data_IF_595678439039
#
_entry.id   IF_595678439039
#
_cell.length_a   1.000
_cell.length_b   1.000
_cell.length_c   1.000
_cell.angle_alpha   90.00
_cell.angle_beta   90.00
_cell.angle_gamma   90.00
#
_symmetry.space_group_name_H-M   'P 1'
#
loop_
_entity.id
_entity.type
_entity.pdbx_description
1 polymer ?
#
# COMPACT_ATOMS: atom_id res chain seq x y z
N UNK A 1 -15.70 -6.02 -32.68
CA UNK A 1 -16.01 -4.66 -31.28
C UNK A 1 -15.95 -5.56 -29.80
N UNK A 2 -16.22 -6.89 -30.16
CA UNK A 2 -16.43 -7.42 -29.02
C UNK A 2 -15.26 -7.19 -28.31
N UNK A 3 -14.17 -7.69 -28.76
CA UNK A 3 -11.89 -7.29 -28.08
C UNK A 3 -11.69 -6.46 -27.32
N UNK A 4 -12.83 -4.87 -27.25
CA UNK A 4 -12.55 -3.57 -26.85
C UNK A 4 -13.27 -3.29 -25.65
N UNK A 5 -14.74 -4.22 -25.75
CA UNK A 5 -15.48 -4.48 -24.51
C UNK A 5 -15.12 -5.14 -23.26
N UNK A 6 -14.15 -6.00 -23.72
CA UNK A 6 -13.45 -6.93 -22.44
C UNK A 6 -12.01 -6.26 -21.94
N UNK A 7 -11.59 -5.86 -22.74
CA UNK A 7 -10.19 -4.94 -22.25
C UNK A 7 -10.69 -4.01 -21.45
N UNK A 8 -11.62 -3.20 -21.52
CA UNK A 8 -12.23 -2.34 -20.42
C UNK A 8 -12.59 -2.89 -19.41
N UNK A 9 -13.34 -3.56 -19.35
CA UNK A 9 -14.01 -4.61 -18.15
C UNK A 9 -12.84 -5.06 -17.71
N UNK A 10 -12.11 -5.79 -17.81
CA UNK A 10 -10.69 -5.87 -17.16
C UNK A 10 -10.28 -5.06 -16.07
N UNK A 11 -9.93 -3.97 -16.85
CA UNK A 11 -9.77 -2.39 -16.51
C UNK A 11 -10.23 -1.98 -15.48
N UNK A 12 -11.67 -1.75 -15.23
CA UNK A 12 -12.20 -1.91 -14.35
C UNK A 12 -12.46 -2.56 -13.17
N UNK A 13 -12.48 -4.35 -13.22
CA UNK A 13 -12.25 -5.07 -12.21
C UNK A 13 -10.89 -4.87 -11.47
N UNK A 14 -9.52 -4.87 -12.52
CA UNK A 14 -8.65 -4.35 -12.02
C UNK A 14 -8.40 -3.28 -11.09
N UNK A 15 -9.17 -1.73 -11.33
CA UNK A 15 -9.32 -0.72 -10.38
C UNK A 15 -9.80 -0.79 -8.97
N UNK A 16 -10.99 -1.78 -8.87
CA UNK A 16 -11.53 -2.29 -7.91
C UNK A 16 -10.73 -3.03 -7.06
N UNK A 17 -10.12 -3.69 -7.56
CA UNK A 17 -8.66 -4.86 -7.09
C UNK A 17 -7.97 -4.28 -6.37
N UNK A 18 -7.64 -3.46 -6.91
CA UNK A 18 -6.60 -2.57 -6.30
C UNK A 18 -7.17 -1.72 -5.18
N UNK A 19 -8.09 -1.02 -5.93
CA UNK A 19 -8.69 -0.24 -4.28
C UNK A 19 -9.25 -0.75 -3.26
N UNK A 20 -9.41 -2.15 -3.16
CA UNK A 20 -9.94 -2.57 -2.30
C UNK A 20 -8.75 -3.01 -1.11
N UNK A 21 -7.45 -3.72 -2.11
CA UNK A 21 -6.47 -4.15 -1.40
C UNK A 21 -5.80 -2.87 -0.73
N UNK A 22 -5.45 -1.61 -1.43
CA UNK A 22 -5.01 -0.12 -0.89
C UNK A 22 -6.07 -0.21 0.37
N UNK A 23 -7.49 -0.07 0.81
CA UNK A 23 -7.96 0.17 1.84
C UNK A 23 -7.90 -1.18 3.07
N UNK A 24 -7.31 -2.27 2.42
CA UNK A 24 -7.17 -3.39 3.47
C UNK A 24 -5.68 -3.19 4.31
N UNK A 25 -4.86 -2.52 3.17
CA UNK A 25 -3.52 -2.04 3.88
C UNK A 25 -3.98 -0.89 4.65
N UNK A 26 -4.63 0.21 4.23
CA UNK A 26 -5.00 1.26 5.79
C UNK A 26 -5.97 0.50 7.03
N UNK A 27 -6.90 -0.37 6.52
CA UNK A 27 -7.57 -0.85 7.63
C UNK A 27 -6.92 -2.24 8.74
N UNK A 28 -5.77 -3.00 7.62
CA UNK A 28 -4.92 -3.85 8.37
C UNK A 28 -4.75 -3.33 9.87
N UNK A 29 -3.93 -2.75 10.12
CA UNK A 29 -3.29 -2.08 11.36
C UNK A 29 -4.74 -1.79 12.27
N UNK A 30 -5.79 -1.52 11.98
CA UNK A 30 -6.57 -0.92 13.00
C UNK A 30 -7.26 -2.41 13.06
N UNK A 31 -7.70 -3.48 12.47
CA UNK A 31 -8.15 -4.99 12.84
C UNK A 31 -6.91 -5.64 13.36
N UNK A 32 -5.53 -5.37 13.22
CA UNK A 32 -4.69 -6.31 13.85
C UNK A 32 -4.22 -6.07 15.16
N UNK A 33 -4.53 -4.26 15.42
CA UNK A 33 -4.28 -4.44 17.35
C UNK A 33 -5.70 -5.00 18.05
N UNK A 34 -6.33 -4.92 18.40
CA UNK A 34 -7.27 -5.86 19.06
C UNK A 34 -7.23 -7.30 19.02
N UNK A 35 -6.82 -8.19 17.88
CA UNK A 35 -6.33 -9.30 17.51
C UNK A 35 -5.47 -9.71 18.29
N UNK A 36 -4.24 -9.02 18.06
CA UNK A 36 -2.94 -8.82 19.11
C UNK A 36 -3.00 -8.98 20.42
N UNK A 37 -4.14 -8.01 21.30
CA UNK A 37 -4.30 -7.98 22.69
C UNK A 37 -5.03 -9.19 22.99
N UNK A 38 -5.81 -9.63 22.27
CA UNK A 38 -6.23 -10.99 22.65
C UNK A 38 -5.66 -11.85 22.43
N UNK A 39 -4.81 -12.38 21.31
CA UNK A 39 -4.02 -13.50 21.33
C UNK A 39 -2.41 -12.94 20.98
N UNK A 40 -1.94 -13.08 22.48
CA UNK A 40 -0.29 -12.68 22.55
C UNK A 40 0.79 -13.25 21.27
N UNK A 41 0.39 -14.37 21.11
CA UNK A 41 1.69 -15.31 20.17
C UNK A 41 1.27 -14.71 18.84
N UNK A 42 0.13 -13.65 18.37
CA UNK A 42 -0.16 -13.13 16.88
C UNK A 42 1.34 -11.84 17.31
N UNK A 43 0.89 -11.37 18.40
CA UNK A 43 2.20 -10.01 19.02
C UNK A 43 3.36 -10.25 18.17
N UNK A 44 4.04 -11.50 18.09
CA UNK A 44 5.86 -11.99 17.78
C UNK A 44 5.67 -12.21 16.82
N UNK A 45 6.74 -10.59 15.92
CA UNK A 45 7.11 -10.92 14.33
C UNK A 45 7.82 -12.53 14.45
N UNK A 46 7.90 -13.11 13.58
CA UNK A 46 8.95 -14.53 13.77
C UNK A 46 10.12 -14.00 13.35
N UNK A 47 10.23 -12.79 12.19
CA UNK A 47 11.51 -12.48 12.21
C UNK A 47 12.42 -11.73 12.95
N UNK A 48 11.80 -10.90 14.17
CA UNK A 48 12.15 -10.26 15.00
C UNK A 48 12.61 -11.70 16.11
N UNK A 49 11.77 -12.88 16.12
CA UNK A 49 12.03 -14.14 17.13
C UNK A 49 12.94 -14.36 16.69
N UNK A 50 13.66 -14.79 15.64
CA UNK A 50 15.10 -15.78 15.06
C UNK A 50 15.93 -14.74 14.93
N UNK A 51 16.09 -13.56 14.47
CA UNK A 51 16.91 -12.39 13.97
C UNK A 51 17.33 -11.69 15.53
N UNK A 52 16.56 -11.49 16.07
CA UNK A 52 16.29 -10.08 16.84
C UNK A 52 16.24 -8.58 16.47
N UNK A 53 16.39 -8.79 15.23
CA UNK A 53 15.90 -7.79 14.37
C UNK A 53 14.58 -7.16 13.91
N UNK A 54 14.15 -5.81 14.30
CA UNK A 54 12.98 -5.42 13.59
C UNK A 54 13.06 -5.85 12.53
N UNK A 55 11.62 -6.41 11.62
CA UNK A 55 11.11 -7.08 10.36
C UNK A 55 10.84 -5.31 9.64
N UNK A 56 10.90 -4.82 8.32
CA UNK A 56 10.64 -4.31 7.90
C UNK A 56 9.30 -4.04 7.54
N UNK A 57 8.23 -4.86 7.58
CA UNK A 57 7.10 -5.19 7.59
C UNK A 57 6.15 -4.61 8.93
N UNK A 58 6.81 -4.85 10.00
CA UNK A 58 6.45 -4.76 11.48
C UNK A 58 6.78 -3.43 11.60
N UNK A 59 7.92 -2.80 10.89
CA UNK A 59 7.75 -1.29 11.00
C UNK A 59 6.55 -0.31 10.71
N UNK A 60 6.59 -0.98 9.19
CA UNK A 60 5.16 -0.56 8.32
C UNK A 60 3.71 -0.77 9.09
N UNK A 61 3.54 -1.90 9.58
CA UNK A 61 3.07 -1.92 10.45
C UNK A 61 2.18 -0.90 11.40
N UNK A 62 3.12 -0.91 12.66
CA UNK A 62 3.63 0.09 13.52
C UNK A 62 3.03 1.73 12.97
N UNK A 63 4.13 1.86 12.13
CA UNK A 63 3.80 2.98 11.05
C UNK A 63 2.37 3.40 10.70
N UNK A 64 1.84 2.38 10.10
CA UNK A 64 0.75 2.92 10.00
C UNK A 64 -0.63 3.01 10.96
N UNK A 65 -0.41 2.12 11.92
CA UNK A 65 -1.11 2.27 13.22
C UNK A 65 -0.82 3.51 13.94
N UNK A 66 0.02 4.04 13.55
CA UNK A 66 0.26 5.58 14.36
C UNK A 66 0.58 6.59 13.82
N UNK A 67 -0.44 6.37 12.59
CA UNK A 67 -0.58 7.77 11.34
C UNK A 67 -1.55 8.29 12.04
N UNK A 68 -2.55 8.24 13.03
CA UNK A 68 -3.67 9.44 13.52
C UNK A 68 -2.67 9.80 14.91
N UNK A 69 -1.43 9.51 14.98
CA UNK A 69 -0.36 10.32 15.86
C UNK A 69 0.79 10.95 15.11
N UNK A 70 0.77 10.36 13.99
CA UNK A 70 1.87 11.01 12.92
C UNK A 70 1.47 12.15 12.26
N UNK A 71 0.31 12.28 12.09
CA UNK A 71 -0.29 13.56 11.35
C UNK A 71 0.12 14.73 12.18
N UNK A 72 0.71 14.42 13.30
CA UNK A 72 0.83 16.04 14.29
C UNK A 72 1.87 16.24 13.74
N UNK A 73 3.76 15.27 13.53
CA UNK A 73 4.73 15.60 13.49
C UNK A 73 5.68 14.96 11.58
N UNK A 74 5.56 16.73 11.05
CA UNK A 74 6.30 16.66 10.27
C UNK A 74 7.01 15.54 9.84
N UNK A 75 8.29 15.51 10.40
CA UNK A 75 9.28 14.14 10.36
C UNK A 75 9.05 12.73 9.73
N UNK A 76 7.73 12.77 10.69
CA UNK A 76 7.36 11.20 10.37
C UNK A 76 6.99 11.30 8.36
N UNK A 77 6.20 12.11 8.15
CA UNK A 77 5.89 12.53 6.56
C UNK A 77 7.20 11.77 5.99
N UNK A 78 7.92 12.15 6.36
CA UNK A 78 9.22 12.68 5.03
C UNK A 78 10.08 11.44 5.35
N UNK A 79 9.38 10.42 6.23
CA UNK A 79 10.12 9.08 6.31
C UNK A 79 9.34 8.08 5.28
N UNK A 80 10.31 7.19 5.00
CA UNK A 80 9.96 6.15 3.73
C UNK A 80 8.36 5.31 4.20
N UNK A 81 7.95 4.99 5.20
CA UNK A 81 6.71 4.50 5.20
C UNK A 81 5.24 5.96 5.55
N UNK A 82 5.63 6.84 5.48
CA UNK A 82 5.62 8.16 5.52
C UNK A 82 4.54 8.75 4.02
N UNK A 83 5.79 8.21 3.38
CA UNK A 83 5.84 8.52 1.59
C UNK A 83 5.11 7.65 1.12
N UNK A 84 5.33 6.12 1.27
CA UNK A 84 4.41 5.19 1.06
C UNK A 84 2.76 5.01 1.69
N UNK A 85 2.97 5.88 2.65
CA UNK A 85 1.17 6.48 3.15
C UNK A 85 0.67 7.10 2.38
N UNK A 86 1.23 8.22 2.00
CA UNK A 86 0.90 9.33 1.45
C UNK A 86 0.66 8.93 -0.17
N UNK A 87 1.28 7.66 -0.40
CA UNK A 87 0.96 6.98 -1.62
C UNK A 87 0.27 6.65 -2.03
N UNK A 88 -0.37 5.30 -0.81
CA UNK A 88 -1.68 4.74 -0.80
C UNK A 88 -2.88 5.48 -0.94
N UNK A 89 -2.85 6.62 0.00
CA UNK A 89 -3.90 8.20 -0.15
C UNK A 89 -4.37 8.33 -1.35
N UNK A 90 -3.36 8.73 -2.28
CA UNK A 90 -3.25 9.45 -3.63
C UNK A 90 -3.85 8.11 -4.44
N UNK A 91 -3.40 6.54 -4.35
CA UNK A 91 -4.10 5.95 -5.41
C UNK A 91 -4.90 5.46 -5.14
N UNK A 92 -5.53 5.69 -3.84
CA UNK A 92 -7.55 5.54 -3.63
C UNK A 92 -7.88 6.78 -4.44
N UNK A 93 -7.43 7.68 -4.13
CA UNK A 93 -7.82 8.97 -4.71
C UNK A 93 -8.03 8.49 -6.71
N UNK A 94 -7.04 8.47 -6.70
CA UNK A 94 -6.93 8.09 -8.42
C UNK A 94 -7.83 7.31 -8.62
N UNK A 95 -7.80 6.08 -8.51
CA UNK A 95 -8.65 4.81 -8.74
C UNK A 95 -9.99 5.00 -8.22
N UNK A 96 -10.47 5.96 -7.08
CA UNK A 96 -12.08 6.63 -7.42
C UNK A 96 -12.45 7.46 -8.27
N UNK A 97 -11.61 8.27 -8.91
CA UNK A 97 -11.36 9.23 -9.95
C UNK A 97 -11.69 8.31 -11.14
N UNK A 98 -10.98 7.80 -11.57
CA UNK A 98 -10.98 6.83 -12.76
C UNK A 98 -12.55 6.05 -12.70
N UNK A 99 -12.71 5.51 -11.90
CA UNK A 99 -14.01 4.55 -11.10
C UNK A 99 -15.16 5.75 -11.58
N UNK A 100 -15.42 6.69 -11.13
CA UNK A 100 -16.43 8.04 -10.76
C UNK A 100 -16.60 8.35 -12.43
N UNK A 101 -15.48 9.00 -13.36
CA UNK A 101 -15.35 9.06 -14.43
C UNK A 101 -15.14 8.46 -15.25
N UNK A 102 -15.43 6.86 -15.29
CA UNK A 102 -15.59 6.09 -16.18
C UNK A 102 -14.66 6.59 -17.64
N UNK A 103 -13.44 6.79 -17.53
CA UNK A 103 -12.62 7.37 -18.40
C UNK A 103 -11.58 6.41 -18.70
N UNK A 104 -11.89 5.30 -19.48
CA UNK A 104 -10.64 4.61 -19.85
C UNK A 104 -10.18 4.92 -21.38
N UNK A 105 -9.20 5.40 -21.52
CA UNK A 105 -8.75 5.81 -22.60
C UNK A 105 -6.82 4.95 -22.35
N UNK A 106 -6.46 4.50 -23.59
CA UNK A 106 -5.18 3.35 -23.54
C UNK A 106 -4.13 4.06 -22.94
N UNK A 107 -4.10 5.81 -23.11
CA UNK A 107 -2.95 6.15 -22.36
C UNK A 107 -3.23 6.27 -20.99
N UNK A 108 -3.89 6.62 -20.68
CA UNK A 108 -4.82 6.71 -19.21
C UNK A 108 -4.14 4.86 -18.28
N UNK A 109 -4.60 3.61 -19.41
CA UNK A 109 -4.23 2.16 -18.89
C UNK A 109 -2.26 2.22 -18.94
N UNK A 110 -1.85 2.82 -20.13
CA UNK A 110 -0.53 2.98 -19.82
C UNK A 110 0.24 3.35 -19.00
N UNK A 111 -0.33 5.08 -18.66
CA UNK A 111 0.49 5.59 -17.77
C UNK A 111 -0.15 4.79 -16.47
N UNK A 112 -0.81 4.35 -16.11
CA UNK A 112 -1.04 3.49 -14.99
C UNK A 112 -0.03 2.62 -14.66
N UNK A 113 0.30 1.77 -15.63
CA UNK A 113 0.77 0.73 -15.74
C UNK A 113 2.56 0.96 -15.60
N UNK A 114 2.68 2.36 -16.08
CA UNK A 114 3.79 2.43 -16.40
C UNK A 114 4.74 2.63 -14.52
N UNK A 115 3.71 3.71 -14.21
CA UNK A 115 3.73 4.33 -12.90
C UNK A 115 3.53 3.32 -12.00
N UNK A 116 3.02 2.10 -11.69
CA UNK A 116 3.08 1.18 -10.73
C UNK A 116 4.18 0.71 -11.40
N UNK A 117 4.85 0.29 -12.31
CA UNK A 117 6.10 -0.47 -12.35
C UNK A 117 7.51 0.25 -12.11
N UNK A 118 7.38 1.78 -12.18
CA UNK A 118 8.55 2.63 -11.85
C UNK A 118 8.20 2.47 -9.92
N UNK A 119 6.99 2.89 -9.39
CA UNK A 119 7.25 2.63 -7.69
C UNK A 119 7.46 1.46 -7.12
N UNK A 120 7.29 0.22 -7.78
CA UNK A 120 7.32 -0.91 -7.48
C UNK A 120 9.26 -1.25 -7.42
N UNK A 121 9.16 -1.08 -8.33
CA UNK A 121 11.12 -0.79 -8.22
C UNK A 121 11.52 -0.11 -7.74
N UNK A 122 11.27 1.07 -7.09
CA UNK A 122 11.57 2.14 -6.09
C UNK A 122 11.36 1.37 -4.68
N UNK A 123 10.09 0.97 -4.60
CA UNK A 123 10.34 -0.15 -3.41
C UNK A 123 11.15 -1.21 -3.27
N UNK A 124 11.26 -2.13 -4.03
CA UNK A 124 12.02 -3.21 -3.84
C UNK A 124 13.48 -2.28 -4.13
N UNK A 125 13.82 -1.67 -4.17
CA UNK A 125 15.42 -1.09 -4.29
C UNK A 125 15.45 -0.44 -3.03
N UNK A 126 14.32 0.35 -2.07
CA UNK A 126 14.76 0.46 -1.05
C UNK A 126 14.84 -0.68 -0.10
N UNK A 127 13.42 -1.88 0.09
CA UNK A 127 13.97 -2.75 0.47
C UNK A 127 15.16 -3.57 0.76
N UNK A 128 15.87 -3.66 -0.71
CA UNK A 128 17.10 -4.33 -0.30
C UNK A 128 18.30 -3.28 0.02
N UNK A 129 18.30 -1.96 0.08
CA UNK A 129 18.88 -1.00 0.77
C UNK A 129 19.05 -1.64 2.01
N UNK A 130 17.94 -1.34 2.62
CA UNK A 130 17.24 -1.07 3.92
C UNK A 130 17.97 -2.82 5.03
N UNK A 131 17.98 -3.90 3.98
CA UNK A 131 18.73 -5.06 4.12
C UNK A 131 20.10 -5.17 3.95
N UNK A 132 20.78 -4.67 3.06
CA UNK A 132 22.09 -4.44 2.99
C UNK A 132 23.01 -3.66 4.01
N UNK A 133 22.21 -2.05 5.09
CA UNK A 133 22.78 -1.51 5.74
C UNK A 133 22.50 -1.99 7.51
#
# INVERSE_FOLDING_TARGET
>A
MQKKNTKKKNYIYMNIVFLILCIYVILFPIIIIPIKAMVPAFGICPYLRITGKFCPLCGGTRYIAGIFQVLKTPSYLISPFGVMVIFIILEIIFRIYILLKKRYSKKIILFDFVYHLIVGILFIGYEILFFII
#
